data_IF_081395027568
#
_entry.id   IF_081395027568
#
_cell.length_a   1.000
_cell.length_b   1.000
_cell.length_c   1.000
_cell.angle_alpha   90.00
_cell.angle_beta   90.00
_cell.angle_gamma   90.00
#
_symmetry.space_group_name_H-M   'P 1'
#
loop_
_entity.id
_entity.type
_entity.pdbx_description
1 polymer ?
#
# COMPACT_ATOMS: atom_id res chain seq x y z
N UNK A 1 32.10 -6.11 -17.53
CA UNK A 1 31.66 -5.34 -16.44
C UNK A 1 30.17 -5.22 -16.50
N UNK A 2 29.70 -6.03 -15.46
CA UNK A 2 27.80 -6.19 -15.37
C UNK A 2 27.77 -4.98 -15.00
N UNK A 3 26.75 -4.30 -15.59
CA UNK A 3 26.32 -2.94 -14.89
C UNK A 3 25.65 -3.26 -13.76
N UNK A 4 25.10 -2.39 -13.04
CA UNK A 4 24.41 -2.33 -11.79
C UNK A 4 23.11 -1.68 -11.64
N UNK A 5 22.31 -3.02 -12.06
CA UNK A 5 20.65 -3.00 -12.11
C UNK A 5 20.23 -2.26 -10.57
N UNK A 6 20.42 -0.95 -10.19
CA UNK A 6 19.75 -0.46 -9.31
C UNK A 6 18.35 -0.16 -9.65
N UNK A 7 17.57 -0.92 -9.71
CA UNK A 7 16.20 -0.62 -10.15
C UNK A 7 15.20 -1.77 -9.66
N UNK A 8 15.51 -2.51 -9.08
CA UNK A 8 14.23 -3.56 -8.39
C UNK A 8 14.76 -4.03 -7.28
N UNK A 9 16.04 -3.54 -6.52
CA UNK A 9 15.74 -3.75 -4.47
C UNK A 9 15.57 -2.86 -3.87
N UNK A 10 15.61 -1.99 -4.10
CA UNK A 10 14.85 -1.32 -3.26
C UNK A 10 13.59 -1.08 -2.74
N UNK A 11 12.55 -1.57 -3.70
CA UNK A 11 10.82 -2.58 -3.59
C UNK A 11 10.91 -3.08 -2.79
N UNK A 12 11.54 -4.13 -2.57
CA UNK A 12 11.71 -5.59 -1.85
C UNK A 12 11.45 -5.62 -0.35
N UNK A 13 11.48 -4.75 0.33
CA UNK A 13 12.07 -3.99 1.83
C UNK A 13 10.54 -4.35 2.74
N UNK A 14 9.81 -3.48 1.24
CA UNK A 14 7.97 -3.55 2.68
C UNK A 14 7.53 -4.27 2.15
N UNK A 15 7.89 -5.70 1.54
CA UNK A 15 7.13 -7.13 1.79
C UNK A 15 6.32 -8.15 2.53
N UNK A 16 5.12 -8.09 3.05
CA UNK A 16 4.61 -8.68 4.03
C UNK A 16 4.54 -9.96 3.47
N UNK A 17 4.86 -11.42 4.54
CA UNK A 17 4.69 -12.39 4.06
C UNK A 17 3.91 -12.97 5.34
N UNK A 18 2.60 -13.81 4.99
CA UNK A 18 1.44 -14.33 5.73
C UNK A 18 1.44 -15.74 5.21
N UNK A 19 1.44 -16.39 6.62
CA UNK A 19 1.54 -17.79 6.93
C UNK A 19 -0.36 -17.81 6.68
N UNK A 20 -0.57 -18.37 5.76
CA UNK A 20 -2.21 -18.66 6.05
C UNK A 20 -2.49 -19.93 6.63
N UNK A 21 -3.31 -20.35 7.32
CA UNK A 21 -3.41 -21.57 8.24
C UNK A 21 -3.68 -22.82 7.00
N UNK A 22 -4.87 -22.67 5.86
CA UNK A 22 -4.83 -24.07 5.05
C UNK A 22 -4.65 -23.25 3.98
N UNK A 23 -4.85 -24.63 2.98
CA UNK A 23 -5.61 -24.06 0.91
C UNK A 23 -6.32 -23.57 1.03
N UNK A 24 -7.67 -24.09 1.47
CA UNK A 24 -9.00 -23.98 1.66
C UNK A 24 -9.02 -22.21 1.62
N UNK A 25 -8.67 -21.63 2.93
CA UNK A 25 -8.58 -20.02 3.11
C UNK A 25 -8.10 -19.00 1.81
N UNK A 26 -6.78 -19.67 1.23
CA UNK A 26 -6.34 -19.02 0.04
C UNK A 26 -7.05 -18.79 -1.17
N UNK A 27 -7.59 -20.37 -1.77
CA UNK A 27 -8.82 -20.38 -2.51
C UNK A 27 -9.56 -19.96 -2.07
N UNK A 28 -10.53 -19.45 -0.73
CA UNK A 28 -11.48 -18.38 -0.60
C UNK A 28 -11.01 -16.89 -0.80
N UNK A 29 -9.97 -16.69 -0.17
CA UNK A 29 -9.22 -15.21 -0.60
C UNK A 29 -9.33 -14.64 -2.27
N UNK A 30 -8.88 -15.34 -3.08
CA UNK A 30 -8.56 -15.62 -4.46
C UNK A 30 -9.29 -15.39 -5.23
N UNK A 31 -10.78 -16.09 -4.53
CA UNK A 31 -12.37 -16.14 -4.99
C UNK A 31 -12.84 -14.86 -5.27
N UNK A 32 -12.73 -14.01 -3.68
CA UNK A 32 -13.06 -12.49 -3.41
C UNK A 32 -12.16 -11.93 -3.67
N UNK A 33 -10.94 -11.78 -4.29
CA UNK A 33 -10.43 -10.79 -4.97
C UNK A 33 -10.75 -10.86 -6.55
N UNK A 34 -11.25 -11.95 -6.88
CA UNK A 34 -11.66 -12.20 -8.68
C UNK A 34 -12.84 -11.64 -8.51
N UNK A 35 -13.77 -11.49 -7.87
CA UNK A 35 -15.30 -11.03 -7.69
C UNK A 35 -15.04 -9.46 -7.43
N UNK A 36 -14.34 -8.71 -6.72
CA UNK A 36 -14.22 -7.30 -7.01
C UNK A 36 -12.68 -6.88 -7.65
N UNK A 37 -12.65 -7.79 -8.89
CA UNK A 37 -11.39 -7.39 -9.75
C UNK A 37 -9.96 -6.60 -9.39
N UNK A 38 -9.72 -7.21 -7.78
CA UNK A 38 -8.94 -6.72 -7.33
C UNK A 38 -7.46 -7.83 -7.50
N UNK A 39 -6.27 -7.94 -7.25
CA UNK A 39 -5.45 -8.75 -6.83
C UNK A 39 -5.43 -9.11 -5.89
N UNK A 40 -4.97 -10.45 -5.65
CA UNK A 40 -4.65 -10.76 -3.84
C UNK A 40 -3.89 -10.13 -3.13
N UNK A 41 -3.31 -9.44 -3.39
CA UNK A 41 -2.23 -8.22 -2.11
C UNK A 41 -3.57 -7.18 -2.01
N UNK A 42 -3.80 -6.75 -3.19
CA UNK A 42 -5.28 -5.81 -2.84
C UNK A 42 -5.89 -6.06 -1.58
N UNK A 43 -6.67 -6.95 -2.15
CA UNK A 43 -7.57 -7.82 -1.39
C UNK A 43 -7.18 -7.91 0.09
N UNK A 44 -6.10 -8.49 0.24
CA UNK A 44 -5.27 -8.48 1.74
C UNK A 44 -5.11 -7.36 2.74
N UNK A 45 -4.47 -6.62 1.92
CA UNK A 45 -4.39 -4.96 2.28
C UNK A 45 -5.52 -4.56 2.70
N UNK A 46 -6.46 -4.24 1.85
CA UNK A 46 -7.58 -3.81 1.93
C UNK A 46 -8.64 -4.37 3.62
N UNK A 47 -8.64 -6.01 3.37
CA UNK A 47 -9.20 -6.39 4.84
C UNK A 47 -8.67 -6.14 6.05
N UNK A 48 -7.18 -6.29 5.66
CA UNK A 48 -6.60 -5.63 7.06
C UNK A 48 -6.50 -4.36 7.34
N UNK A 49 -6.79 -3.08 6.71
CA UNK A 49 -6.84 -2.29 6.98
C UNK A 49 -8.00 -1.69 7.54
N UNK A 50 -9.28 -2.66 6.87
CA UNK A 50 -10.70 -2.56 7.54
C UNK A 50 -10.73 -2.99 8.44
N UNK A 51 -9.43 -4.64 9.41
CA UNK A 51 -9.79 -4.54 10.28
C UNK A 51 -9.24 -4.01 11.60
N UNK A 52 -8.36 -2.55 10.96
CA UNK A 52 -7.61 -2.03 11.97
C UNK A 52 -8.58 -0.62 12.22
N UNK A 53 -8.91 -0.72 11.65
CA UNK A 53 -9.93 0.74 11.31
C UNK A 53 -11.36 0.33 11.94
N UNK A 54 -11.55 -0.84 12.08
CA UNK A 54 -12.59 -1.18 13.09
C UNK A 54 -12.34 -1.65 14.42
N UNK A 55 -10.89 -1.82 14.74
CA UNK A 55 -10.72 -1.86 16.12
C UNK A 55 -10.08 -0.41 16.58
N UNK A 56 -9.33 0.29 15.96
CA UNK A 56 -9.26 1.51 16.54
C UNK A 56 -10.57 2.79 16.78
N UNK A 57 -11.85 2.13 16.74
CA UNK A 57 -12.81 2.99 16.50
C UNK A 57 -12.65 4.04 15.02
N UNK A 58 -13.57 4.91 14.66
CA UNK A 58 -14.24 5.69 13.79
C UNK A 58 -12.98 7.15 13.98
N UNK A 59 -12.63 7.47 15.10
CA UNK A 59 -11.70 8.62 15.15
C UNK A 59 -10.25 8.10 15.39
N UNK A 60 -9.38 7.14 15.53
CA UNK A 60 -8.38 6.72 14.86
C UNK A 60 -8.05 6.85 13.44
N UNK A 61 -9.57 6.30 12.87
CA UNK A 61 -9.37 5.87 11.06
C UNK A 61 -9.34 7.48 10.83
N UNK A 62 -10.11 8.54 11.14
CA UNK A 62 -10.33 10.26 10.64
C UNK A 62 -8.72 10.72 10.66
N UNK A 63 -8.07 9.98 12.14
CA UNK A 63 -7.04 10.54 11.79
C UNK A 63 -5.44 10.00 10.93
N UNK A 64 -6.08 8.79 10.72
CA UNK A 64 -5.05 7.97 10.04
C UNK A 64 -5.48 8.62 7.97
N UNK A 65 -6.65 9.04 7.72
CA UNK A 65 -7.18 9.52 6.80
C UNK A 65 -6.51 11.06 6.80
N UNK A 66 -6.76 11.92 7.40
CA UNK A 66 -6.02 13.50 8.05
C UNK A 66 -4.31 13.36 7.70
N UNK A 67 -3.82 12.47 8.09
CA UNK A 67 -2.46 12.53 8.06
C UNK A 67 -1.95 11.74 6.57
N UNK A 68 -2.82 11.34 5.66
CA UNK A 68 -2.57 10.47 4.57
C UNK A 68 -2.98 11.52 3.65
N UNK A 69 -4.04 12.51 3.50
CA UNK A 69 -3.97 13.76 2.98
C UNK A 69 -3.31 14.34 3.25
N UNK A 70 -2.53 14.97 4.08
CA UNK A 70 -1.77 15.75 4.31
C UNK A 70 -0.55 15.42 3.82
N UNK A 71 -0.03 13.97 3.94
CA UNK A 71 1.25 13.40 3.29
C UNK A 71 1.07 13.96 1.15
N UNK A 72 -0.07 13.33 1.49
CA UNK A 72 -0.13 13.30 -0.21
C UNK A 72 0.29 14.75 -0.73
N UNK A 73 -0.55 15.57 0.02
CA UNK A 73 -0.31 16.85 0.01
C UNK A 73 1.12 17.47 -0.40
N UNK A 74 1.50 17.15 0.80
CA UNK A 74 3.47 17.53 0.90
C UNK A 74 4.11 17.05 -0.03
N UNK A 75 3.94 15.98 -0.24
CA UNK A 75 4.30 15.22 -1.49
C UNK A 75 4.00 15.74 -2.95
N UNK A 76 2.93 16.07 -3.01
CA UNK A 76 2.52 17.45 -4.48
C UNK A 76 3.32 18.51 -4.21
N UNK A 77 3.48 19.26 -3.36
CA UNK A 77 4.20 20.55 -2.88
C UNK A 77 6.15 20.28 -3.42
N UNK A 78 6.17 19.26 -2.49
CA UNK A 78 7.39 18.85 -2.81
C UNK A 78 8.08 18.72 -4.49
N UNK A 79 6.73 17.99 -5.00
CA UNK A 79 7.03 17.60 -6.46
C UNK A 79 7.28 18.90 -7.68
N UNK A 80 6.27 19.98 -6.85
CA UNK A 80 6.14 21.03 -7.88
C UNK A 80 7.40 22.04 -7.57
N UNK A 81 8.29 22.05 -6.22
CA UNK A 81 9.58 22.58 -5.80
C UNK A 81 10.46 22.19 -6.97
N UNK A 82 10.31 20.82 -6.64
CA UNK A 82 11.14 20.33 -7.12
C UNK A 82 11.58 19.89 -8.67
N UNK A 83 10.19 20.19 -9.71
CA UNK A 83 10.12 20.68 -10.77
C UNK A 83 10.48 22.20 -11.29
N UNK A 84 10.05 23.03 -10.37
CA UNK A 84 10.35 24.95 -10.63
C UNK A 84 11.96 25.02 -10.49
N UNK A 85 13.03 24.09 -9.67
CA UNK A 85 14.31 24.44 -9.70
C UNK A 85 14.65 23.49 -11.24
N UNK A 86 14.63 22.99 -11.62
CA UNK A 86 15.26 22.02 -12.58
C UNK A 86 15.20 22.99 -14.04
N UNK A 87 13.93 23.79 -14.41
CA UNK A 87 13.81 25.04 -15.89
C UNK A 87 14.57 26.18 -15.49
N UNK A 88 15.27 26.63 -14.41
CA UNK A 88 16.48 27.40 -14.14
C UNK A 88 17.71 27.64 -14.94
#
# INVERSE_FOLDING_TARGET
MLKPNRGKTETINDAIYIYSPSLGMIENWKRRAEKTCASISKFVVERVEDSIRREEGEEGHLKALENRYVESKRLRLAEVHFNGNTKG
#
